data_IF_168432516386
#
_entry.id   IF_168432516386
#
_cell.length_a   1.000
_cell.length_b   1.000
_cell.length_c   1.000
_cell.angle_alpha   90.00
_cell.angle_beta   90.00
_cell.angle_gamma   90.00
#
_symmetry.space_group_name_H-M   'P 1'
#
loop_
_entity.id
_entity.type
_entity.pdbx_description
1 polymer ?
#
# COMPACT_ATOMS: atom_id res chain seq x y z
N UNK A 1 -14.07 -17.72 -2.01
CA UNK A 1 -15.36 -17.20 -3.02
C UNK A 1 -15.39 -15.50 -3.23
N UNK A 2 -15.28 -14.58 -3.81
CA UNK A 2 -14.86 -13.36 -3.20
C UNK A 2 -16.62 -12.66 -3.47
N UNK A 3 -16.29 -11.85 -2.71
CA UNK A 3 -17.36 -10.98 -1.96
C UNK A 3 -17.73 -10.28 -3.33
N UNK A 4 -18.99 -9.25 -3.16
CA UNK A 4 -19.21 -7.95 -3.78
C UNK A 4 -18.78 -7.01 -2.81
N UNK A 5 -18.59 -5.74 -3.22
CA UNK A 5 -18.52 -4.33 -1.98
C UNK A 5 -19.45 -3.83 -2.09
N UNK A 6 -20.71 -4.30 -3.17
CA UNK A 6 -21.69 -3.38 -3.21
C UNK A 6 -21.64 -1.50 -3.36
N UNK A 7 -22.18 -1.12 -2.30
CA UNK A 7 -22.01 0.39 -1.61
C UNK A 7 -21.21 0.59 -0.74
N UNK A 8 -20.68 -0.48 -0.04
CA UNK A 8 -19.46 -0.43 0.65
C UNK A 8 -18.63 0.21 0.62
N UNK A 9 -18.37 1.82 1.62
CA UNK A 9 -17.11 2.54 1.41
C UNK A 9 -16.26 2.73 2.81
N UNK A 10 -14.96 2.93 2.15
CA UNK A 10 -14.22 3.17 3.45
C UNK A 10 -14.07 3.97 3.52
N UNK A 11 -14.22 4.53 5.52
CA UNK A 11 -14.85 5.41 5.83
C UNK A 11 -13.32 6.07 6.46
N UNK A 12 -12.94 5.07 6.80
CA UNK A 12 -11.32 6.13 7.30
C UNK A 12 -10.04 4.47 6.59
N UNK A 13 -8.75 5.66 6.72
CA UNK A 13 -7.15 4.93 6.21
C UNK A 13 -7.30 4.15 7.85
N UNK A 14 -6.51 2.74 7.10
CA UNK A 14 -5.96 2.27 7.96
C UNK A 14 -4.61 2.58 9.05
N UNK A 15 -4.12 3.78 9.02
CA UNK A 15 -3.39 4.73 9.85
C UNK A 15 -3.91 5.95 10.43
N UNK A 16 -5.21 5.79 10.08
CA UNK A 16 -5.86 7.25 10.76
C UNK A 16 -6.44 7.08 12.04
N UNK A 17 -7.16 6.11 12.37
CA UNK A 17 -7.75 5.57 14.00
C UNK A 17 -6.77 6.08 15.12
N UNK A 18 -7.84 6.72 15.99
CA UNK A 18 -6.93 7.06 17.62
C UNK A 18 -7.97 7.20 18.41
N UNK A 19 -7.66 7.57 19.44
CA UNK A 19 -8.58 7.69 20.81
C UNK A 19 -10.13 8.14 20.64
N UNK A 20 -9.76 9.57 20.02
CA UNK A 20 -11.22 9.93 19.88
C UNK A 20 -12.43 9.09 19.10
N UNK A 21 -11.83 8.34 17.97
CA UNK A 21 -12.96 7.58 17.04
C UNK A 21 -13.48 6.26 18.32
N UNK A 22 -13.01 6.11 19.41
CA UNK A 22 -13.62 5.00 19.58
C UNK A 22 -15.41 4.57 20.51
N UNK A 23 -15.94 3.48 19.88
CA UNK A 23 -17.18 3.51 20.00
C UNK A 23 -18.04 3.50 18.66
N UNK A 24 -17.34 4.40 17.36
CA UNK A 24 -17.56 4.66 16.21
C UNK A 24 -17.45 3.48 15.40
N UNK A 25 -18.20 3.24 14.35
CA UNK A 25 -18.69 2.22 13.81
C UNK A 25 -17.54 2.39 12.47
N UNK A 26 -16.55 1.83 12.16
CA UNK A 26 -15.60 2.45 10.48
C UNK A 26 -15.74 0.84 9.88
N UNK A 27 -15.55 1.20 8.72
CA UNK A 27 -15.31 0.41 7.66
C UNK A 27 -13.77 1.14 7.06
N UNK A 28 -12.85 -0.49 6.84
CA UNK A 28 -11.19 -0.15 7.08
C UNK A 28 -11.43 -1.06 5.46
N UNK A 29 -10.48 -0.96 4.55
CA UNK A 29 -10.22 -1.58 2.85
C UNK A 29 -8.75 -1.75 2.69
N UNK A 30 -8.01 -3.06 2.89
CA UNK A 30 -6.53 -2.81 2.57
C UNK A 30 -6.40 -4.15 2.54
N UNK A 31 -5.05 -4.49 2.52
CA UNK A 31 -4.23 -5.56 2.22
C UNK A 31 -3.59 -6.33 4.15
N UNK A 32 -3.81 -7.36 4.04
CA UNK A 32 -3.61 -8.87 5.26
C UNK A 32 -2.12 -8.48 5.04
N UNK A 33 -1.52 -7.49 6.22
CA UNK A 33 -0.27 -7.70 6.26
C UNK A 33 0.38 -9.05 7.13
N UNK A 34 -0.47 -9.07 8.64
CA UNK A 34 -0.40 -10.18 9.09
C UNK A 34 -1.56 -11.05 9.75
N UNK A 35 -1.87 -12.21 9.58
CA UNK A 35 -2.75 -12.86 10.70
C UNK A 35 -2.03 -13.51 12.06
N UNK A 36 -2.80 -13.80 13.18
CA UNK A 36 -2.84 -14.45 14.19
C UNK A 36 -3.88 -15.23 14.55
N UNK A 37 -4.27 -16.13 15.01
CA UNK A 37 -4.73 -17.33 15.51
C UNK A 37 -4.66 -17.64 16.82
N UNK A 38 -5.86 -17.42 17.61
CA UNK A 38 -5.68 -17.70 18.81
C UNK A 38 -7.04 -19.42 19.29
N UNK A 39 -7.90 -19.34 18.09
CA UNK A 39 -8.48 -20.25 18.61
C UNK A 39 -10.27 -19.12 18.51
N UNK A 40 -10.36 -18.85 19.63
CA UNK A 40 -11.68 -18.07 19.23
C UNK A 40 -11.15 -16.53 18.84
N UNK A 41 -10.19 -16.34 19.27
CA UNK A 41 -10.00 -15.26 18.49
C UNK A 41 -9.26 -14.72 16.90
N UNK A 42 -9.28 -14.05 16.24
CA UNK A 42 -8.12 -14.06 15.23
C UNK A 42 -8.41 -12.24 14.87
N UNK A 43 -7.04 -12.13 15.16
CA UNK A 43 -6.32 -11.05 14.90
C UNK A 43 -5.81 -10.66 13.46
N UNK A 44 -6.08 -9.54 12.57
CA UNK A 44 -5.45 -8.87 11.16
C UNK A 44 -5.08 -7.94 11.74
N UNK A 45 -3.45 -7.55 11.15
CA UNK A 45 -2.94 -6.38 11.20
C UNK A 45 -3.25 -5.91 9.57
N UNK A 46 -4.33 -4.86 9.65
CA UNK A 46 -4.67 -4.66 8.27
C UNK A 46 -4.05 -2.94 7.50
N UNK A 47 -3.38 -3.24 6.33
CA UNK A 47 -2.71 -2.10 5.98
C UNK A 47 -2.92 -1.83 4.61
N UNK A 48 -2.95 -0.18 4.78
CA UNK A 48 -3.43 0.28 3.32
C UNK A 48 -1.57 1.00 3.24
N UNK A 49 -2.24 2.59 2.65
CA UNK A 49 -1.28 2.86 2.26
C UNK A 49 -0.68 4.22 3.18
N UNK A 50 -1.87 4.67 4.10
CA UNK A 50 -1.25 5.40 5.47
C UNK A 50 -1.20 4.74 6.37
N UNK A 51 -1.00 3.67 6.79
CA UNK A 51 -0.60 2.60 7.92
C UNK A 51 -1.22 1.18 7.95
N UNK A 52 -1.15 0.84 9.80
CA UNK A 52 -1.52 -0.35 9.69
C UNK A 52 -2.39 -0.07 11.13
N UNK A 53 -3.78 -0.83 10.69
CA UNK A 53 -4.40 -1.43 12.03
C UNK A 53 -5.03 -2.75 12.21
N UNK A 54 -4.89 -3.11 13.87
CA UNK A 54 -5.45 -4.18 13.81
C UNK A 54 -7.19 -4.51 14.00
N UNK A 55 -7.36 -5.33 13.31
CA UNK A 55 -8.85 -5.84 13.67
C UNK A 55 -8.90 -7.60 14.25
N UNK A 56 -9.98 -7.24 15.09
CA UNK A 56 -9.81 -8.24 16.11
C UNK A 56 -10.96 -9.12 15.87
N UNK A 57 -11.30 -10.03 15.40
CA UNK A 57 -12.46 -11.50 15.00
C UNK A 57 -12.67 -12.31 16.48
N UNK A 58 -13.44 -12.01 17.14
CA UNK A 58 -14.21 -12.66 18.06
C UNK A 58 -15.18 -13.56 17.51
N UNK A 59 -15.44 -14.90 17.87
CA UNK A 59 -16.06 -16.12 17.37
C UNK A 59 -17.46 -15.82 18.53
N UNK A 60 -17.33 -15.42 19.37
CA UNK A 60 -18.84 -15.29 20.25
C UNK A 60 -19.64 -14.09 19.91
N UNK A 61 -19.14 -12.78 19.23
CA UNK A 61 -19.66 -11.32 18.95
C UNK A 61 -20.01 -11.66 17.43
N UNK A 62 -19.34 -12.25 17.17
CA UNK A 62 -19.26 -12.34 15.40
C UNK A 62 -18.81 -13.61 14.74
N UNK A 63 -19.60 -14.49 14.65
CA UNK A 63 -19.48 -16.07 14.62
C UNK A 63 -19.07 -16.18 12.99
N UNK A 64 -19.53 -15.81 12.22
CA UNK A 64 -19.73 -15.61 10.49
C UNK A 64 -18.66 -14.78 9.75
N UNK A 65 -18.35 -13.81 10.59
CA UNK A 65 -17.29 -12.97 10.56
C UNK A 65 -15.93 -13.50 10.93
N UNK A 66 -15.34 -14.43 12.21
CA UNK A 66 -14.59 -14.76 12.71
C UNK A 66 -14.62 -16.15 12.03
N UNK A 67 -15.41 -16.95 11.41
CA UNK A 67 -15.43 -18.33 10.52
C UNK A 67 -14.42 -17.54 9.16
N UNK A 68 -15.03 -17.16 8.26
CA UNK A 68 -14.19 -15.92 7.49
C UNK A 68 -12.88 -15.61 7.55
N UNK A 69 -12.68 -14.91 8.55
CA UNK A 69 -11.00 -14.46 8.89
C UNK A 69 -9.96 -15.70 9.03
N UNK A 70 -10.69 -16.82 9.23
CA UNK A 70 -10.14 -17.97 9.61
C UNK A 70 -9.20 -18.41 8.43
N UNK A 71 -10.02 -18.01 7.34
CA UNK A 71 -9.58 -18.97 5.97
C UNK A 71 -8.94 -17.64 4.82
N UNK A 72 -8.82 -16.23 5.63
CA UNK A 72 -8.17 -15.21 5.27
C UNK A 72 -6.24 -15.50 4.92
N UNK A 73 -5.69 -15.22 4.48
CA UNK A 73 -4.33 -15.18 4.49
C UNK A 73 -3.16 -13.54 4.07
N UNK A 74 -1.72 -13.82 4.20
CA UNK A 74 -1.33 -12.90 4.08
C UNK A 74 -1.75 -12.14 2.44
N UNK A 75 -1.47 -10.75 2.25
CA UNK A 75 -1.56 -9.49 1.16
C UNK A 75 -2.87 -10.16 0.80
N UNK A 76 -4.04 -10.53 1.12
CA UNK A 76 -5.62 -10.74 0.82
C UNK A 76 -5.81 -9.22 0.87
N UNK A 77 -6.68 -9.22 0.18
CA UNK A 77 -7.87 -7.80 0.12
C UNK A 77 -8.93 -8.12 0.59
N UNK A 78 -9.06 -6.96 1.74
CA UNK A 78 -10.19 -7.21 2.59
C UNK A 78 -10.87 -5.96 2.58
N UNK A 79 -12.19 -5.99 2.97
CA UNK A 79 -13.17 -4.90 3.48
C UNK A 79 -13.19 -5.70 4.63
N UNK A 80 -13.26 -4.32 6.41
CA UNK A 80 -13.61 -4.94 7.65
C UNK A 80 -14.65 -3.66 7.51
N UNK A 81 -15.88 -4.16 8.72
CA UNK A 81 -16.56 -3.17 9.16
C UNK A 81 -16.82 -3.16 10.59
N UNK A 82 -16.97 -2.30 11.85
CA UNK A 82 -16.33 -2.76 12.84
C UNK A 82 -16.73 -1.74 13.68
N UNK A 83 -16.44 -1.77 15.34
CA UNK A 83 -16.62 -0.80 15.93
C UNK A 83 -14.75 -0.65 16.29
N UNK A 84 -14.67 0.52 17.10
CA UNK A 84 -13.75 1.15 17.44
C UNK A 84 -13.36 1.02 18.83
N UNK A 85 -12.35 0.32 19.40
CA UNK A 85 -12.41 -0.11 20.98
C UNK A 85 -10.72 0.25 21.05
N UNK A 86 -10.32 0.16 22.78
CA UNK A 86 -9.39 0.53 23.02
C UNK A 86 -8.74 -0.61 23.45
N UNK A 87 -7.38 -1.37 23.10
CA UNK A 87 -6.75 -1.89 23.27
C UNK A 87 -6.66 -2.33 24.80
N UNK A 88 -6.90 -3.19 25.32
CA UNK A 88 -6.54 -3.87 26.52
C UNK A 88 -5.37 -3.55 27.14
N UNK A 89 -4.81 -2.64 28.60
CA UNK A 89 -3.90 -1.86 28.95
C UNK A 89 -3.02 -3.25 28.98
N UNK A 90 -1.71 -2.75 28.60
CA UNK A 90 -0.96 -3.81 28.43
C UNK A 90 -0.38 -4.46 26.99
N UNK A 91 -1.64 -4.30 25.62
CA UNK A 91 -1.46 -4.28 24.71
C UNK A 91 -1.48 -3.19 23.93
N UNK A 92 -1.15 -2.12 24.17
CA UNK A 92 -1.07 -1.01 23.01
C UNK A 92 0.50 -1.06 22.74
N UNK A 93 0.24 -0.67 21.62
CA UNK A 93 1.79 -1.27 20.84
C UNK A 93 2.04 0.47 20.45
N UNK A 94 3.22 0.95 21.32
CA UNK A 94 3.92 2.66 20.88
C UNK A 94 4.64 2.33 19.85
N UNK A 95 4.88 1.89 18.89
CA UNK A 95 5.37 1.58 17.49
C UNK A 95 4.66 1.95 16.66
N UNK A 96 2.98 1.78 16.57
CA UNK A 96 2.22 1.92 15.37
C UNK A 96 1.07 3.37 15.69
N UNK A 97 0.55 4.40 15.54
CA UNK A 97 -0.09 5.38 15.51
C UNK A 97 -1.14 5.06 15.69
N UNK A 98 -1.95 3.61 15.72
CA UNK A 98 -2.95 3.51 15.86
C UNK A 98 -2.72 2.32 17.11
N UNK A 99 -1.65 2.11 17.60
CA UNK A 99 -1.61 1.52 18.86
C UNK A 99 -2.08 1.37 19.72
N UNK A 100 -3.38 2.56 20.54
CA UNK A 100 -4.01 2.41 21.62
C UNK A 100 -5.18 1.70 21.30
N UNK A 101 -5.71 1.76 19.63
CA UNK A 101 -6.92 1.43 19.23
C UNK A 101 -7.18 -0.03 18.40
N UNK A 102 -8.01 -0.84 18.44
CA UNK A 102 -8.11 -1.69 17.22
C UNK A 102 -9.73 -1.40 16.88
N UNK A 103 -9.97 -2.17 16.08
CA UNK A 103 -11.18 -2.69 15.55
C UNK A 103 -11.62 -4.08 15.36
N UNK A 104 -13.05 -3.74 16.23
CA UNK A 104 -13.56 -5.36 17.04
C UNK A 104 -15.02 -5.74 15.89
N UNK A 105 -14.11 -6.30 14.56
CA UNK A 105 -14.96 -6.29 13.26
C UNK A 105 -16.13 -7.39 13.61
N UNK A 106 -17.01 -7.09 13.03
CA UNK A 106 -18.89 -7.62 13.06
C UNK A 106 -19.06 -8.13 11.09
N UNK A 107 -18.29 -7.38 10.72
CA UNK A 107 -18.28 -8.08 9.06
C UNK A 107 -16.76 -8.11 8.74
N UNK A 108 -16.77 -9.09 7.41
CA UNK A 108 -15.48 -9.19 6.89
C UNK A 108 -16.15 -9.62 5.29
N UNK A 109 -15.53 -9.21 4.14
CA UNK A 109 -15.61 -8.77 2.57
C UNK A 109 -14.47 -9.21 2.07
N UNK A 110 -14.02 -10.49 1.66
CA UNK A 110 -12.84 -10.80 0.59
C UNK A 110 -12.84 -10.31 -0.67
N UNK A 111 -12.56 -9.25 -0.63
CA UNK A 111 -12.51 -8.63 -2.34
C UNK A 111 -11.39 -8.92 -3.37
N UNK A 112 -10.31 -9.24 -2.68
CA UNK A 112 -9.70 -10.14 -3.65
C UNK A 112 -8.46 -11.30 -2.98
N UNK A 113 -8.17 -12.35 -3.56
CA UNK A 113 -7.50 -13.66 -2.79
C UNK A 113 -6.26 -13.39 -3.39
N UNK A 114 -5.37 -13.80 -2.30
CA UNK A 114 -3.51 -13.79 -2.89
C UNK A 114 -3.02 -14.71 -2.66
N UNK A 115 -2.05 -14.97 -3.59
CA UNK A 115 -1.24 -16.25 -3.99
C UNK A 115 0.07 -15.73 -2.35
N UNK A 116 0.46 -17.00 -1.99
CA UNK A 116 1.50 -16.66 -1.01
C UNK A 116 2.88 -15.93 -1.83
N UNK A 117 3.44 -14.66 -1.19
CA UNK A 117 4.18 -13.74 -1.84
C UNK A 117 5.73 -14.70 -2.28
N UNK A 118 6.37 -14.20 -3.25
CA UNK A 118 7.73 -14.67 -3.42
C UNK A 118 9.00 -14.57 -1.96
N UNK A 119 8.81 -13.30 -1.60
CA UNK A 119 9.22 -12.61 -0.69
C UNK A 119 8.08 -12.18 0.58
N UNK A 120 9.03 -11.85 1.83
CA UNK A 120 8.29 -11.17 2.89
C UNK A 120 8.41 -9.69 2.92
N UNK A 121 6.86 -9.34 3.27
CA UNK A 121 6.59 -7.72 2.64
C UNK A 121 6.97 -6.80 4.45
N UNK A 122 7.15 -7.63 5.47
CA UNK A 122 7.18 -7.02 6.91
C UNK A 122 8.84 -7.00 7.11
N UNK A 123 9.81 -7.13 6.35
CA UNK A 123 11.13 -6.81 6.51
C UNK A 123 11.77 -5.39 6.71
N UNK A 124 11.87 -5.30 7.47
CA UNK A 124 12.24 -3.93 7.90
C UNK A 124 13.94 -3.79 7.34
N UNK A 125 14.76 -4.82 8.10
CA UNK A 125 15.69 -4.62 7.75
C UNK A 125 16.64 -5.30 6.48
N UNK A 126 17.82 -4.90 6.06
CA UNK A 126 18.43 -4.82 5.28
C UNK A 126 18.84 -6.59 4.60
N UNK A 127 18.93 -7.18 5.75
CA UNK A 127 19.90 -8.55 5.99
C UNK A 127 18.57 -9.29 6.13
N UNK A 128 17.21 -9.28 5.75
CA UNK A 128 16.24 -10.55 5.89
C UNK A 128 15.79 -9.79 3.97
N UNK A 129 16.21 -8.87 3.61
CA UNK A 129 15.67 -8.34 2.36
C UNK A 129 15.71 -10.01 1.17
N UNK A 130 14.47 -10.11 0.29
CA UNK A 130 15.16 -10.99 -0.62
C UNK A 130 16.10 -10.17 -1.79
N UNK A 131 16.69 -11.38 -3.08
CA UNK A 131 17.67 -10.34 -3.73
C UNK A 131 17.42 -9.47 -4.54
N UNK A 132 17.76 -8.61 -5.00
CA UNK A 132 17.39 -7.68 -5.80
C UNK A 132 16.71 -8.09 -6.87
N UNK A 133 17.01 -9.27 -7.71
CA UNK A 133 16.66 -9.45 -9.24
C UNK A 133 15.18 -10.00 -8.80
N UNK A 134 15.06 -10.58 -7.78
CA UNK A 134 13.43 -11.12 -7.17
C UNK A 134 12.81 -9.89 -7.08
N UNK A 135 13.48 -8.74 -6.33
CA UNK A 135 12.56 -7.72 -6.01
C UNK A 135 12.01 -7.42 -7.03
N UNK A 136 13.11 -6.67 -8.32
CA UNK A 136 12.82 -6.13 -9.60
C UNK A 136 11.39 -6.92 -10.22
N UNK A 137 11.72 -8.27 -10.70
CA UNK A 137 10.71 -9.32 -11.21
C UNK A 137 9.75 -9.18 -10.31
N UNK A 138 9.37 -8.73 -8.68
CA UNK A 138 7.99 -8.44 -8.21
C UNK A 138 7.77 -6.96 -8.17
N UNK A 139 8.34 -6.02 -8.81
CA UNK A 139 8.38 -4.85 -8.37
C UNK A 139 7.34 -4.24 -7.73
N UNK A 140 5.90 -4.58 -7.79
CA UNK A 140 4.56 -4.27 -7.71
C UNK A 140 4.39 -4.55 -6.17
N UNK A 141 5.33 -5.75 -5.67
CA UNK A 141 4.85 -6.21 -4.24
C UNK A 141 6.16 -5.69 -3.68
N UNK A 142 7.29 -5.17 -3.95
CA UNK A 142 8.17 -5.24 -3.28
C UNK A 142 7.35 -3.15 -2.87
N UNK A 143 7.36 -2.72 -3.74
CA UNK A 143 6.97 -1.49 -3.66
C UNK A 143 5.72 -0.66 -2.43
N UNK A 144 4.76 -2.05 -2.01
CA UNK A 144 3.98 -2.05 -1.18
C UNK A 144 4.75 -2.04 0.34
N UNK A 145 6.09 -1.85 0.17
CA UNK A 145 7.01 -1.60 1.54
C UNK A 145 6.70 -0.53 1.87
N UNK A 146 6.90 -0.57 3.30
CA UNK A 146 6.67 1.23 4.03
C UNK A 146 7.70 2.35 3.77
N UNK A 147 9.31 1.40 3.71
CA UNK A 147 10.08 2.72 3.34
C UNK A 147 10.20 2.95 2.00
N UNK A 148 9.74 2.33 0.99
CA UNK A 148 9.52 2.39 -0.36
C UNK A 148 8.20 3.21 -0.83
N UNK A 149 7.58 3.45 -0.07
CA UNK A 149 6.55 4.16 -0.14
C UNK A 149 6.63 5.66 0.26
N UNK A 150 7.21 5.63 1.82
CA UNK A 150 7.61 6.22 2.04
C UNK A 150 8.72 7.76 1.10
N UNK A 151 9.92 6.67 0.14
CA UNK A 151 10.35 7.24 -0.72
C UNK A 151 9.92 8.28 -2.02
N UNK A 152 8.83 7.23 -2.48
CA UNK A 152 8.00 7.84 -3.79
C UNK A 152 7.42 8.98 -3.07
N UNK A 153 6.89 8.94 -2.42
CA UNK A 153 5.78 10.46 -1.93
C UNK A 153 6.93 11.75 -1.49
N UNK A 154 8.06 10.83 -0.70
CA UNK A 154 9.51 12.08 -0.59
C UNK A 154 9.60 12.94 -1.77
N UNK A 155 10.17 12.12 -2.46
CA UNK A 155 9.85 12.33 -3.94
C UNK A 155 9.14 13.43 -4.91
N UNK A 156 7.47 12.72 -4.53
CA UNK A 156 6.56 13.66 -5.26
C UNK A 156 6.39 15.06 -4.51
N UNK A 157 6.67 15.08 -3.14
CA UNK A 157 6.67 16.34 -2.43
C UNK A 157 7.72 16.99 -3.03
N UNK A 158 8.94 16.61 -3.07
CA UNK A 158 10.23 16.99 -3.36
C UNK A 158 9.92 17.88 -4.79
N UNK A 159 9.03 17.30 -6.08
CA UNK A 159 8.77 17.66 -7.39
C UNK A 159 7.88 18.76 -7.06
N UNK A 160 6.52 18.82 -6.35
CA UNK A 160 5.71 19.41 -6.39
C UNK A 160 6.12 20.96 -5.53
N UNK A 161 6.65 20.93 -4.79
CA UNK A 161 7.64 22.01 -4.31
C UNK A 161 8.98 22.33 -5.27
N UNK A 162 9.12 22.03 -6.03
CA UNK A 162 10.37 22.61 -6.87
C UNK A 162 9.43 23.29 -7.96
N UNK A 163 8.15 22.62 -8.48
CA UNK A 163 7.68 23.31 -9.37
C UNK A 163 6.84 24.53 -8.68
N UNK A 164 5.89 24.17 -7.68
CA UNK A 164 5.72 25.31 -6.88
C UNK A 164 6.66 26.74 -6.48
N UNK A 165 7.67 26.48 -6.38
CA UNK A 165 8.78 27.30 -5.75
C UNK A 165 8.78 28.10 -7.57
N UNK A 166 9.17 27.41 -8.88
CA UNK A 166 9.55 28.29 -10.08
C UNK A 166 8.33 28.56 -10.33
N UNK A 167 7.40 28.15 -10.26
CA UNK A 167 5.93 29.09 -10.80
C UNK A 167 6.01 30.57 -10.11
N UNK A 168 6.45 30.42 -8.47
CA UNK A 168 6.31 31.86 -7.70
C UNK A 168 7.50 32.42 -8.30
N UNK A 169 8.31 32.16 -8.82
CA UNK A 169 9.36 32.95 -9.51
C UNK A 169 9.29 33.23 -11.23
N UNK A 170 7.63 33.03 -11.27
CA UNK A 170 7.47 33.30 -13.18
C UNK A 170 8.09 32.38 -13.81
N UNK A 171 8.80 31.32 -13.76
CA UNK A 171 8.99 30.32 -14.57
C UNK A 171 8.00 29.72 -15.55
N UNK A 172 8.13 29.42 -16.51
CA UNK A 172 6.85 28.45 -17.21
C UNK A 172 7.37 26.77 -17.64
N UNK A 173 6.70 26.03 -17.53
CA UNK A 173 6.99 24.74 -17.63
C UNK A 173 6.81 24.47 -19.25
N UNK A 174 7.89 23.97 -19.92
CA UNK A 174 7.56 23.68 -21.12
C UNK A 174 7.91 22.46 -21.21
N UNK A 175 7.47 21.40 -21.83
CA UNK A 175 6.92 19.96 -22.61
C UNK A 175 7.94 20.14 -23.85
N UNK A 176 9.23 19.63 -23.76
CA UNK A 176 9.50 19.10 -24.82
C UNK A 176 10.11 17.99 -25.69
N UNK A 177 9.91 18.02 -27.09
CA UNK A 177 9.74 16.26 -27.85
C UNK A 177 10.85 15.43 -27.28
N UNK A 178 10.61 14.36 -26.88
CA UNK A 178 11.36 13.04 -26.18
C UNK A 178 11.90 12.62 -27.79
N UNK A 179 11.58 12.39 -28.87
CA UNK A 179 12.35 11.69 -30.05
C UNK A 179 13.07 13.53 -31.02
N UNK A 180 14.18 13.48 -30.68
CA UNK A 180 15.11 14.11 -30.89
C UNK A 180 15.95 13.30 -32.02
N UNK A 181 16.90 14.24 -32.63
CA UNK A 181 18.17 14.01 -33.60
C UNK A 181 19.13 13.74 -32.76
N UNK A 182 19.66 12.59 -33.41
CA UNK A 182 21.01 11.89 -32.50
C UNK A 182 22.26 13.07 -32.83
N UNK A 183 22.88 13.23 -32.14
CA UNK A 183 24.27 14.21 -31.70
C UNK A 183 25.24 13.64 -31.64
N UNK A 184 26.36 13.19 -32.41
CA UNK A 184 27.53 12.40 -32.08
C UNK A 184 28.22 12.69 -30.78
N UNK A 185 28.32 14.15 -30.41
CA UNK A 185 29.46 14.83 -29.15
C UNK A 185 29.33 14.21 -27.96
N UNK A 186 27.94 13.78 -27.49
CA UNK A 186 27.49 13.29 -26.12
C UNK A 186 27.60 11.41 -25.82
N UNK A 187 27.23 11.13 -24.54
CA UNK A 187 26.83 10.21 -24.17
C UNK A 187 26.06 8.77 -25.81
N UNK A 188 26.12 7.96 -25.51
CA UNK A 188 25.52 6.84 -26.86
C UNK A 188 24.21 7.29 -26.14
N UNK A 189 23.54 7.67 -27.26
CA UNK A 189 21.83 7.64 -27.56
C UNK A 189 21.45 6.48 -27.39
N UNK A 190 20.18 6.33 -27.37
CA UNK A 190 18.72 5.36 -27.22
C UNK A 190 18.26 5.78 -28.67
N UNK A 191 18.20 4.69 -29.31
CA UNK A 191 17.77 5.04 -30.81
C UNK A 191 16.14 4.38 -31.01
N UNK A 192 15.40 5.35 -31.72
CA UNK A 192 14.27 4.75 -32.11
C UNK A 192 14.10 4.89 -33.52
N UNK A 193 13.75 3.40 -34.37
CA UNK A 193 13.79 3.42 -36.20
C UNK A 193 12.48 3.79 -36.34
N UNK A 194 12.44 4.94 -37.75
CA UNK A 194 11.38 5.49 -37.87
C UNK A 194 10.90 4.58 -38.85
N UNK A 195 9.84 4.37 -38.89
CA UNK A 195 8.80 3.42 -39.47
C UNK A 195 8.21 3.91 -41.16
N UNK A 196 8.68 5.01 -41.13
CA UNK A 196 7.85 6.26 -42.13
C UNK A 196 9.57 6.48 -42.67
N UNK A 197 10.33 6.44 -42.53
CA UNK A 197 11.71 7.14 -43.05
C UNK A 197 12.78 5.95 -42.87
N UNK A 198 12.85 5.37 -43.79
CA UNK A 198 13.09 3.94 -43.90
C UNK A 198 14.93 4.46 -43.40
N UNK A 199 15.95 3.25 -42.59
CA UNK A 199 17.08 4.00 -42.37
C UNK A 199 17.79 4.90 -41.14
N UNK A 200 16.18 5.74 -41.14
CA UNK A 200 16.31 7.17 -40.41
C UNK A 200 16.03 6.53 -39.14
N UNK A 201 16.64 6.99 -38.09
CA UNK A 201 16.26 6.88 -36.50
C UNK A 201 16.26 8.39 -35.53
N UNK A 202 15.03 7.91 -34.56
CA UNK A 202 15.35 9.14 -33.77
C UNK A 202 16.07 8.90 -32.40
N UNK A 203 16.30 9.50 -31.77
CA UNK A 203 17.32 10.03 -30.39
C UNK A 203 16.09 9.90 -29.45
N UNK A 204 16.15 9.49 -28.40
CA UNK A 204 15.88 9.57 -26.83
C UNK A 204 16.74 10.81 -26.12
N UNK A 205 15.98 12.00 -25.56
CA UNK A 205 17.19 13.13 -25.23
C UNK A 205 18.05 12.35 -23.76
N UNK A 206 19.24 12.97 -23.73
CA UNK A 206 20.10 12.96 -22.31
C UNK A 206 19.45 13.52 -21.03
#
# INVERSE_FOLDING_TARGET
MLDNLGNLERTHSCGALRTEDVGQTVTLMGWVAKRRDFGPLTFIDLRDRDGITQVVFNEETAPFAHTKAKEVRGEYVIAVTGEVVLREEGRRNPKLATGEVEVSAREILILNEARTTPFQLEVTSSDGLASEDLRLKYRYLDLRRPQLQANLRLRHRVVAEIRRYMDEQQFTEIETPILIKSTPEGARDYIVPSRIQPGKFFALPQ
#
